data_IF_939668657124
#
_entry.id   IF_939668657124
#
_cell.length_a   1.000
_cell.length_b   1.000
_cell.length_c   1.000
_cell.angle_alpha   90.00
_cell.angle_beta   90.00
_cell.angle_gamma   90.00
#
_symmetry.space_group_name_H-M   'P 1'
#
loop_
_entity.id
_entity.type
_entity.pdbx_description
1 polymer ?
#
# COMPACT_ATOMS: atom_id res chain seq x y z
N UNK A 1 -3.28 -15.86 -15.34
CA UNK A 1 -3.62 -14.74 -14.24
C UNK A 1 -4.66 -14.17 -13.92
N UNK A 2 -5.46 -14.37 -12.81
CA UNK A 2 -6.36 -13.22 -12.05
C UNK A 2 -5.93 -11.81 -11.14
N UNK A 3 -6.75 -11.24 -11.62
CA UNK A 3 -6.87 -9.53 -10.74
C UNK A 3 -6.37 -9.50 -9.18
N UNK A 4 -6.70 -11.00 -8.55
CA UNK A 4 -6.81 -11.31 -7.09
C UNK A 4 -5.34 -10.21 -6.58
N UNK A 5 -5.24 -9.88 -5.30
CA UNK A 5 -4.16 -9.42 -5.18
C UNK A 5 -3.27 -8.08 -5.58
N UNK A 6 -3.96 -7.27 -6.62
CA UNK A 6 -3.38 -6.38 -7.61
C UNK A 6 -3.72 -4.96 -7.01
N UNK A 7 -4.66 -5.24 -6.18
CA UNK A 7 -5.47 -3.87 -5.32
C UNK A 7 -5.53 -2.68 -6.32
N UNK A 8 -5.88 -2.64 -7.95
CA UNK A 8 -6.14 -1.40 -8.46
C UNK A 8 -8.07 -2.41 -9.11
N UNK A 9 -8.66 -3.37 -8.67
CA UNK A 9 -9.43 -3.78 -8.54
C UNK A 9 -10.10 -3.85 -10.36
N UNK A 10 -9.88 -4.58 -10.75
CA UNK A 10 -10.40 -4.21 -12.49
C UNK A 10 -11.33 -5.48 -12.58
N UNK A 11 -11.49 -6.02 -11.83
CA UNK A 11 -12.62 -7.42 -11.94
C UNK A 11 -14.05 -6.70 -12.35
N UNK A 12 -14.79 -5.32 -12.22
CA UNK A 12 -15.53 -4.49 -13.34
C UNK A 12 -15.43 -4.81 -14.90
N UNK A 13 -13.79 -4.09 -14.91
CA UNK A 13 -13.66 -4.04 -16.76
C UNK A 13 -13.66 -5.77 -17.26
N UNK A 14 -13.05 -6.63 -16.56
CA UNK A 14 -13.14 -7.84 -16.76
C UNK A 14 -14.03 -8.62 -17.20
N UNK A 15 -15.08 -8.29 -16.11
CA UNK A 15 -16.64 -8.95 -16.45
C UNK A 15 -17.41 -7.86 -17.36
N UNK A 16 -17.47 -6.61 -17.55
CA UNK A 16 -17.67 -5.69 -18.34
C UNK A 16 -16.94 -6.76 -20.03
N UNK A 17 -16.10 -6.76 -20.19
CA UNK A 17 -15.78 -7.22 -21.38
C UNK A 17 -15.86 -8.58 -21.90
N UNK A 18 -15.97 -9.55 -20.35
CA UNK A 18 -16.19 -11.25 -21.00
C UNK A 18 -17.75 -10.98 -21.39
N UNK A 19 -18.75 -10.25 -20.16
CA UNK A 19 -19.79 -10.43 -20.61
C UNK A 19 -20.33 -9.88 -22.00
N UNK A 20 -19.37 -8.71 -22.50
CA UNK A 20 -19.87 -8.55 -24.01
C UNK A 20 -19.32 -9.53 -25.26
N UNK A 21 -18.81 -10.72 -24.75
CA UNK A 21 -18.11 -11.75 -25.71
C UNK A 21 -16.64 -11.73 -25.81
N UNK A 22 -15.78 -10.78 -25.18
CA UNK A 22 -14.22 -10.53 -25.43
C UNK A 22 -13.87 -11.75 -24.25
N UNK A 23 -12.47 -11.32 -24.66
CA UNK A 23 -11.35 -12.16 -23.56
C UNK A 23 -10.53 -11.23 -22.88
N UNK A 24 -10.98 -11.19 -21.38
CA UNK A 24 -9.91 -10.28 -20.81
C UNK A 24 -8.80 -10.73 -20.27
N UNK A 25 -8.52 -12.05 -20.23
CA UNK A 25 -7.38 -13.32 -19.94
C UNK A 25 -6.58 -13.60 -20.84
N UNK A 26 -5.89 -13.63 -21.53
CA UNK A 26 -4.54 -13.10 -20.26
C UNK A 26 -4.02 -11.74 -20.30
N UNK A 27 -3.77 -11.49 -19.97
CA UNK A 27 -3.21 -9.68 -19.47
C UNK A 27 -1.76 -9.86 -18.96
N UNK A 28 -0.75 -8.44 -19.65
CA UNK A 28 0.24 -8.11 -18.57
C UNK A 28 0.11 -7.21 -17.55
N UNK A 29 1.20 -7.52 -16.99
CA UNK A 29 0.94 -6.84 -15.43
C UNK A 29 2.60 -6.29 -14.85
N UNK A 30 2.69 -5.36 -14.57
CA UNK A 30 4.03 -4.65 -14.36
C UNK A 30 3.29 -4.40 -12.81
N UNK A 31 3.71 -5.17 -11.93
CA UNK A 31 3.34 -5.21 -9.98
C UNK A 31 4.19 -5.38 -9.50
N UNK A 32 5.82 -4.78 -9.88
CA UNK A 32 6.85 -5.53 -9.14
C UNK A 32 7.11 -4.09 -8.14
N UNK A 33 7.42 -4.32 -6.91
CA UNK A 33 7.03 -5.34 -6.25
C UNK A 33 5.46 -5.51 -6.09
N UNK A 34 4.98 -6.91 -5.59
CA UNK A 34 3.38 -6.95 -5.97
C UNK A 34 3.09 -6.82 -4.33
N UNK A 35 2.76 -5.35 -4.32
CA UNK A 35 2.01 -4.85 -3.42
C UNK A 35 1.50 -3.51 -3.70
N UNK A 36 0.40 -2.61 -3.39
CA UNK A 36 -0.25 -1.76 -3.15
C UNK A 36 0.96 -0.52 -2.94
N UNK A 37 2.18 -0.70 -2.91
CA UNK A 37 3.21 0.62 -3.30
C UNK A 37 2.83 1.73 -4.26
N UNK A 38 3.32 2.77 -4.11
CA UNK A 38 4.19 3.48 -5.14
C UNK A 38 5.45 3.76 -5.24
N UNK A 39 5.79 3.55 -6.65
CA UNK A 39 6.94 3.17 -6.89
C UNK A 39 7.10 3.65 -8.46
N UNK A 40 8.49 3.16 -8.80
CA UNK A 40 9.66 3.60 -10.14
C UNK A 40 8.79 3.14 -11.03
N UNK A 41 8.24 1.38 -11.01
CA UNK A 41 8.36 0.72 -12.06
C UNK A 41 8.96 0.24 -13.18
N UNK A 42 9.85 1.29 -13.40
CA UNK A 42 10.72 0.95 -14.69
C UNK A 42 12.22 1.84 -13.66
N UNK A 43 13.18 0.92 -13.54
CA UNK A 43 14.34 1.56 -13.05
C UNK A 43 15.24 1.81 -14.38
N UNK A 44 15.89 3.08 -14.13
CA UNK A 44 16.89 3.37 -15.25
C UNK A 44 18.12 4.07 -14.92
N UNK A 45 19.17 3.68 -14.94
CA UNK A 45 20.44 4.28 -14.68
C UNK A 45 20.69 5.74 -14.72
N UNK A 46 20.63 6.75 -13.38
CA UNK A 46 20.17 7.88 -13.78
C UNK A 46 21.46 9.06 -14.07
N UNK A 47 22.49 8.42 -14.85
CA UNK A 47 23.63 8.77 -15.43
C UNK A 47 24.07 8.66 -16.85
N UNK A 48 22.44 7.97 -17.14
CA UNK A 48 22.18 7.74 -18.93
C UNK A 48 21.12 9.32 -19.40
N UNK A 49 22.25 9.53 -20.00
CA UNK A 49 21.34 10.87 -20.87
C UNK A 49 20.54 10.66 -21.61
N UNK A 50 20.29 9.22 -22.11
CA UNK A 50 19.57 8.97 -23.36
C UNK A 50 18.02 8.32 -22.45
N UNK A 51 17.88 8.43 -21.00
CA UNK A 51 17.01 7.68 -20.09
C UNK A 51 14.79 7.91 -21.05
N UNK A 52 14.98 9.26 -21.50
CA UNK A 52 13.81 9.67 -21.92
C UNK A 52 13.38 8.41 -23.22
N UNK A 53 14.48 8.53 -23.46
CA UNK A 53 14.20 7.72 -24.96
C UNK A 53 14.01 6.08 -24.42
N UNK A 54 14.77 5.69 -23.08
CA UNK A 54 14.85 4.44 -22.82
C UNK A 54 13.65 4.48 -22.40
N UNK A 55 12.96 5.03 -21.42
CA UNK A 55 11.51 4.93 -21.08
C UNK A 55 10.59 4.80 -22.23
N UNK A 56 10.83 5.91 -23.37
CA UNK A 56 9.67 5.81 -24.60
C UNK A 56 9.92 4.20 -25.15
N UNK A 57 10.83 3.71 -25.77
CA UNK A 57 11.24 1.88 -25.86
C UNK A 57 10.75 1.23 -25.34
N UNK A 58 10.85 1.16 -23.67
CA UNK A 58 10.29 0.04 -23.17
C UNK A 58 8.75 0.14 -23.43
N UNK A 59 8.05 1.66 -23.01
CA UNK A 59 6.74 1.42 -23.26
C UNK A 59 6.23 0.87 -24.52
N UNK A 60 6.89 1.45 -25.31
CA UNK A 60 6.15 0.99 -26.61
C UNK A 60 6.20 -0.68 -26.79
N UNK A 61 7.69 -1.31 -25.86
CA UNK A 61 7.78 -2.74 -26.18
C UNK A 61 6.20 -3.53 -25.25
N UNK A 62 5.94 -2.49 -24.42
CA UNK A 62 4.46 -3.28 -23.56
C UNK A 62 3.70 -2.97 -24.72
N UNK A 63 3.23 -2.34 -25.64
CA UNK A 63 2.25 -2.44 -26.55
C UNK A 63 2.65 -3.28 -27.63
N UNK A 64 4.05 -3.55 -28.22
CA UNK A 64 4.41 -4.47 -28.93
C UNK A 64 3.76 -6.31 -28.06
N UNK A 65 4.44 -6.57 -27.09
CA UNK A 65 4.06 -7.67 -26.02
C UNK A 65 2.75 -8.06 -26.61
N UNK A 66 2.01 -6.74 -26.20
CA UNK A 66 0.72 -6.70 -25.79
C UNK A 66 -0.08 -7.58 -27.19
N UNK A 67 0.03 -6.73 -28.56
CA UNK A 67 -0.08 -7.49 -29.78
C UNK A 67 0.31 -8.68 -30.31
N UNK A 68 1.91 -8.79 -30.04
CA UNK A 68 2.30 -9.70 -30.67
C UNK A 68 1.77 -11.09 -30.08
N UNK A 69 1.30 -11.20 -28.74
CA UNK A 69 0.99 -12.09 -28.04
C UNK A 69 -0.16 -12.39 -27.99
N UNK A 70 -1.27 -11.47 -28.91
CA UNK A 70 -2.82 -11.47 -28.93
C UNK A 70 -3.38 -11.22 -26.96
N UNK A 71 -2.71 -10.52 -25.86
CA UNK A 71 -2.84 -10.10 -24.95
C UNK A 71 -4.16 -9.03 -25.27
N UNK A 72 -5.23 -8.95 -24.11
CA UNK A 72 -6.35 -8.12 -24.48
C UNK A 72 -5.42 -6.63 -24.01
N UNK A 73 -4.74 -6.67 -22.66
CA UNK A 73 -4.28 -5.36 -22.23
C UNK A 73 -2.75 -5.74 -21.34
N UNK A 74 -2.19 -4.09 -21.26
CA UNK A 74 -1.04 -3.98 -19.92
C UNK A 74 -1.37 -3.47 -18.93
N UNK A 75 -0.88 -3.92 -17.88
CA UNK A 75 -1.49 -2.60 -16.80
C UNK A 75 0.31 -2.52 -15.84
N UNK A 76 0.35 -0.96 -15.36
CA UNK A 76 1.56 -0.51 -14.68
C UNK A 76 0.70 -0.40 -13.21
N UNK A 77 0.67 -0.97 -12.20
CA UNK A 77 0.12 -0.29 -11.06
C UNK A 77 0.84 0.11 -10.07
N UNK A 78 0.28 1.07 -9.53
CA UNK A 78 0.98 2.17 -8.29
C UNK A 78 2.24 3.33 -9.05
N UNK A 79 1.84 3.65 -10.19
CA UNK A 79 3.13 4.40 -10.59
C UNK A 79 2.72 5.81 -10.02
N UNK A 80 4.06 6.55 -10.18
CA UNK A 80 4.95 7.80 -9.84
C UNK A 80 4.33 9.02 -10.16
N UNK A 81 4.30 10.36 -9.88
CA UNK A 81 3.61 11.58 -10.57
C UNK A 81 4.75 11.67 -11.89
N UNK A 82 6.44 11.24 -11.56
CA UNK A 82 7.19 11.20 -12.55
C UNK A 82 6.77 10.29 -13.96
N UNK A 83 6.70 9.18 -13.21
CA UNK A 83 6.45 8.20 -14.31
C UNK A 83 4.82 8.60 -15.43
N UNK A 84 4.25 9.18 -14.61
CA UNK A 84 2.55 9.32 -14.96
C UNK A 84 2.95 10.99 -16.07
N UNK A 85 3.45 11.64 -15.84
CA UNK A 85 4.07 13.27 -16.41
C UNK A 85 5.15 12.43 -17.60
N UNK A 86 5.41 11.78 -17.71
CA UNK A 86 6.58 11.35 -18.89
C UNK A 86 5.62 10.36 -19.75
N UNK A 87 4.52 9.80 -19.24
CA UNK A 87 3.24 8.74 -19.95
C UNK A 87 2.68 9.70 -20.63
N UNK A 88 2.27 10.58 -20.31
CA UNK A 88 1.48 11.70 -21.30
C UNK A 88 1.14 12.02 -22.75
N UNK A 89 2.09 11.88 -23.53
CA UNK A 89 1.88 11.25 -24.78
C UNK A 89 1.87 9.99 -25.65
N UNK A 90 1.76 9.12 -24.73
CA UNK A 90 0.92 7.45 -25.14
C UNK A 90 -0.41 7.37 -24.70
N UNK A 91 -0.73 6.08 -25.51
CA UNK A 91 -1.89 5.34 -25.59
C UNK A 91 -2.42 4.91 -24.81
N UNK A 92 -2.09 4.77 -23.42
CA UNK A 92 -2.10 4.54 -21.67
C UNK A 92 -3.37 5.76 -21.42
N UNK A 93 -4.21 4.65 -20.57
CA UNK A 93 -5.45 5.13 -19.98
C UNK A 93 -4.77 5.31 -18.24
N UNK A 94 -4.68 6.28 -17.92
CA UNK A 94 -4.37 6.70 -16.69
C UNK A 94 -6.10 6.17 -15.69
N UNK A 95 -5.67 5.44 -14.58
CA UNK A 95 -6.24 5.60 -13.21
C UNK A 95 -6.25 6.20 -12.36
N UNK A 96 -6.99 6.96 -11.36
CA UNK A 96 -6.66 7.69 -10.00
C UNK A 96 -7.33 6.58 -9.65
N UNK A 97 -6.93 6.43 -8.48
CA UNK A 97 -7.31 5.86 -6.77
C UNK A 97 -6.79 6.13 -5.91
N UNK A 98 -7.22 6.05 -4.21
CA UNK A 98 -7.17 6.79 -3.08
C UNK A 98 -6.25 5.77 -2.32
N UNK A 99 -5.58 6.51 -1.86
CA UNK A 99 -5.16 5.97 -0.57
C UNK A 99 -4.59 6.69 0.69
N UNK A 100 -4.29 5.96 1.98
CA UNK A 100 -4.32 7.06 3.65
C UNK A 100 -2.71 7.11 3.76
N UNK A 101 -2.29 7.87 3.79
CA UNK A 101 -0.57 8.52 4.45
C UNK A 101 -0.77 8.88 5.22
N UNK A 102 0.19 8.78 6.03
CA UNK A 102 0.53 9.81 7.57
C UNK A 102 1.77 9.95 6.94
N UNK A 103 1.82 11.70 7.58
CA UNK A 103 2.94 12.65 7.09
C UNK A 103 3.76 13.47 8.32
N UNK A 104 4.79 13.05 8.23
CA UNK A 104 5.94 13.68 9.37
C UNK A 104 5.83 14.83 9.70
N UNK A 105 5.55 15.98 10.27
CA UNK A 105 5.35 17.64 10.10
C UNK A 105 6.47 18.17 10.74
N UNK A 106 7.93 16.93 10.50
CA UNK A 106 8.88 17.06 12.00
C UNK A 106 8.71 17.00 13.29
N UNK A 107 7.57 16.23 13.94
CA UNK A 107 7.62 15.53 15.08
C UNK A 107 8.45 15.34 16.01
N UNK A 108 8.79 15.65 17.41
CA UNK A 108 9.85 15.03 18.27
C UNK A 108 9.50 14.11 18.59
N UNK A 109 8.05 14.36 19.04
CA UNK A 109 7.41 13.05 20.14
C UNK A 109 5.90 12.98 19.25
N UNK A 110 5.21 11.50 19.52
CA UNK A 110 4.14 11.35 19.46
C UNK A 110 3.22 12.16 20.00
N UNK A 111 3.49 13.05 21.21
CA UNK A 111 2.54 13.97 21.25
C UNK A 111 2.14 15.01 20.77
N UNK A 112 3.14 15.69 20.12
CA UNK A 112 3.66 16.43 18.98
C UNK A 112 2.42 16.19 18.09
N UNK A 113 2.55 15.27 17.18
CA UNK A 113 1.90 14.87 16.46
C UNK A 113 0.14 14.95 16.74
N UNK A 114 0.12 14.49 18.46
CA UNK A 114 -1.35 14.43 19.03
C UNK A 114 -2.06 15.53 18.94
N UNK A 115 -1.28 16.71 19.41
CA UNK A 115 -1.29 17.89 19.78
C UNK A 115 -1.76 18.57 18.25
N UNK A 116 -1.38 18.55 17.24
CA UNK A 116 -2.02 18.83 15.89
C UNK A 116 -3.49 18.38 15.12
N UNK A 117 -3.39 17.48 16.36
CA UNK A 117 -5.17 16.84 15.94
C UNK A 117 -6.23 17.31 16.78
N UNK A 118 -7.22 17.00 15.89
CA UNK A 118 -8.67 17.59 16.97
C UNK A 118 -8.93 16.96 17.91
N UNK A 119 -9.66 17.67 18.97
CA UNK A 119 -9.23 17.21 20.27
C UNK A 119 -9.99 16.13 20.09
N UNK A 120 -11.06 15.90 20.01
CA UNK A 120 -11.80 14.47 19.67
C UNK A 120 -10.76 12.94 19.11
N UNK A 121 -10.04 13.14 18.16
CA UNK A 121 -9.23 12.43 17.51
C UNK A 121 -8.12 12.12 18.34
N UNK A 122 -7.80 13.08 18.68
CA UNK A 122 -6.45 12.81 20.21
C UNK A 122 -7.18 12.35 21.36
N UNK A 123 -7.86 12.08 21.83
CA UNK A 123 -8.66 11.65 22.97
C UNK A 123 -9.44 10.27 22.59
N UNK A 124 -9.32 10.40 21.45
CA UNK A 124 -9.84 8.64 21.13
C UNK A 124 -8.78 7.90 20.77
N UNK A 125 -7.23 8.29 20.00
CA UNK A 125 -6.32 7.76 19.85
C UNK A 125 -5.61 7.38 21.64
N UNK A 126 -5.31 8.48 22.13
CA UNK A 126 -5.23 7.85 23.68
C UNK A 126 -5.76 7.22 24.64
N UNK A 127 -6.85 7.37 24.41
CA UNK A 127 -7.94 6.06 24.98
C UNK A 127 -7.67 4.52 24.33
N UNK A 128 -7.67 4.38 23.16
CA UNK A 128 -7.14 3.06 22.83
C UNK A 128 -5.67 2.65 22.64
N UNK A 129 -4.69 3.54 23.06
CA UNK A 129 -3.23 2.96 23.73
C UNK A 129 -3.25 2.52 24.98
N UNK A 130 -4.48 3.78 25.85
CA UNK A 130 -4.27 3.25 27.46
C UNK A 130 -4.90 2.13 27.69
N UNK A 131 -5.92 1.53 26.62
CA UNK A 131 -6.62 0.16 26.94
C UNK A 131 -5.33 -0.49 26.63
N UNK A 132 -4.48 -0.75 25.69
CA UNK A 132 -3.68 -2.12 25.53
C UNK A 132 -2.62 -1.84 26.30
N UNK A 133 -2.59 -0.69 26.92
CA UNK A 133 -1.24 -0.57 28.30
C UNK A 133 -1.94 -0.95 29.51
N UNK A 134 -3.06 -1.36 29.47
CA UNK A 134 -3.79 -1.97 30.82
C UNK A 134 -3.95 -3.40 30.72
N UNK A 135 -3.43 -4.56 29.44
CA UNK A 135 -3.34 -5.37 29.08
C UNK A 135 -1.89 -6.29 29.15
N UNK A 136 -1.61 -7.15 29.97
CA UNK A 136 0.19 -7.23 30.37
C UNK A 136 0.88 -7.81 29.02
N UNK A 137 0.35 -7.01 27.46
CA UNK A 137 1.27 -7.18 26.13
C UNK A 137 2.57 -6.10 26.75
N UNK A 138 3.48 -6.80 25.80
CA UNK A 138 4.49 -5.92 26.29
C UNK A 138 4.83 -6.08 24.53
N UNK A 139 5.12 -4.34 24.06
CA UNK A 139 5.21 -4.14 22.43
C UNK A 139 6.57 -3.90 21.77
N UNK A 140 7.02 -4.64 21.20
CA UNK A 140 8.40 -4.71 20.62
C UNK A 140 8.41 -3.90 19.13
N UNK A 141 9.80 -3.33 19.04
CA UNK A 141 10.03 -2.94 17.27
C UNK A 141 11.02 -3.71 16.84
N UNK A 142 11.11 -4.38 15.99
CA UNK A 142 12.50 -5.64 16.29
C UNK A 142 12.95 -5.12 14.53
N UNK A 143 14.12 -4.97 14.28
CA UNK A 143 14.96 -4.76 12.96
C UNK A 143 16.04 -5.70 12.90
N UNK A 144 16.76 -5.87 11.72
CA UNK A 144 18.27 -6.31 11.59
C UNK A 144 18.47 -7.65 12.58
N UNK A 145 19.31 -7.67 13.38
CA UNK A 145 19.81 -9.12 14.12
C UNK A 145 18.71 -9.43 15.26
N UNK A 146 17.82 -8.41 15.28
CA UNK A 146 16.45 -8.58 16.18
C UNK A 146 15.58 -10.16 15.43
N UNK A 147 15.64 -9.49 13.91
CA UNK A 147 14.72 -10.54 13.67
C UNK A 147 15.50 -12.23 13.62
N UNK A 148 14.73 -13.18 13.79
CA UNK A 148 15.18 -14.51 13.56
C UNK A 148 13.93 -15.46 12.61
N UNK A 149 14.46 -16.42 12.50
CA UNK A 149 13.65 -17.75 11.96
C UNK A 149 12.10 -17.68 12.91
N UNK A 150 12.46 -18.00 14.62
CA UNK A 150 11.38 -18.16 15.25
C UNK A 150 9.92 -17.23 15.00
N UNK A 151 10.53 -16.09 15.07
CA UNK A 151 9.80 -15.16 14.73
C UNK A 151 9.17 -14.76 13.58
N UNK A 152 9.55 -14.99 12.52
CA UNK A 152 9.37 -15.54 10.88
C UNK A 152 8.50 -17.00 11.10
N UNK A 153 8.43 -17.69 12.05
CA UNK A 153 7.51 -18.79 12.17
C UNK A 153 6.04 -18.45 12.88
N UNK A 154 6.35 -17.64 13.92
CA UNK A 154 5.35 -17.25 14.25
C UNK A 154 4.38 -16.13 13.63
N UNK A 155 4.84 -15.09 12.71
CA UNK A 155 4.51 -14.43 12.09
C UNK A 155 3.72 -15.15 11.12
N UNK A 156 3.84 -16.22 9.84
CA UNK A 156 3.65 -17.03 9.30
C UNK A 156 2.31 -17.27 9.72
N UNK A 157 2.18 -17.63 10.57
CA UNK A 157 1.02 -18.17 11.73
C UNK A 157 0.01 -17.16 12.16
N UNK A 158 0.51 -15.90 12.17
CA UNK A 158 -0.59 -14.70 12.21
C UNK A 158 -1.00 -14.68 10.60
N UNK A 159 -0.58 -14.56 10.05
CA UNK A 159 -0.67 -14.00 8.19
C UNK A 159 -1.63 -15.07 8.01
N UNK A 160 -1.56 -16.63 8.08
CA UNK A 160 -2.55 -17.19 7.79
C UNK A 160 -4.01 -17.44 8.73
N UNK A 161 -3.99 -17.41 9.70
CA UNK A 161 -5.22 -16.95 10.93
C UNK A 161 -5.99 -15.73 10.33
N UNK A 162 -5.00 -14.48 9.44
CA UNK A 162 -5.80 -13.64 9.01
C UNK A 162 -6.07 -13.29 7.58
N UNK A 163 -5.83 -14.10 6.84
CA UNK A 163 -6.01 -14.28 5.44
C UNK A 163 -7.35 -15.50 5.20
N UNK A 164 -7.14 -16.75 6.12
CA UNK A 164 -8.64 -17.99 6.24
C UNK A 164 -9.75 -16.79 6.83
N UNK A 165 -9.60 -15.79 8.06
CA UNK A 165 -10.89 -15.21 8.15
C UNK A 165 -11.57 -13.71 6.70
N UNK A 166 -10.70 -13.58 5.82
CA UNK A 166 -10.59 -12.34 4.83
C UNK A 166 -10.19 -12.81 3.22
N UNK A 167 -11.84 -13.19 2.63
CA UNK A 167 -11.36 -13.71 1.45
C UNK A 167 -10.66 -13.57 0.11
N UNK A 168 -9.54 -14.26 0.42
CA UNK A 168 -8.30 -14.77 -0.40
C UNK A 168 -7.97 -15.66 0.47
N UNK A 169 -6.60 -16.47 -1.09
CA UNK A 169 -5.73 -17.26 -0.36
C UNK A 169 -4.68 -16.92 -0.15
N UNK A 170 -3.92 -17.80 0.69
CA UNK A 170 -2.21 -17.59 1.35
C UNK A 170 -1.54 -17.53 0.30
N UNK A 171 -1.03 -16.04 -0.15
CA UNK A 171 -0.29 -16.50 -1.39
C UNK A 171 0.98 -15.42 -1.20
N UNK A 172 1.22 -15.78 0.55
CA UNK A 172 2.94 -15.29 0.90
C UNK A 172 3.17 -16.89 1.60
N UNK A 173 4.20 -17.45 1.00
CA UNK A 173 4.53 -18.91 1.41
C UNK A 173 5.26 -18.46 2.46
N UNK A 174 5.81 -19.52 3.74
CA UNK A 174 6.46 -19.68 4.76
C UNK A 174 8.23 -18.82 4.09
N UNK A 175 8.73 -19.38 3.49
CA UNK A 175 10.12 -19.33 2.98
C UNK A 175 10.21 -17.99 2.46
N UNK A 176 8.85 -17.28 1.70
CA UNK A 176 9.35 -15.62 1.57
C UNK A 176 9.46 -15.26 2.72
N UNK A 177 8.73 -15.44 4.06
CA UNK A 177 9.23 -14.96 5.28
C UNK A 177 10.50 -14.76 5.73
N UNK A 178 10.91 -16.13 5.38
CA UNK A 178 12.44 -16.41 6.03
C UNK A 178 13.59 -15.89 4.69
N UNK A 179 13.37 -15.37 3.26
CA UNK A 179 13.77 -14.82 2.56
C UNK A 179 13.78 -13.61 3.10
N UNK A 180 13.05 -12.88 3.16
CA UNK A 180 12.96 -12.02 4.07
C UNK A 180 13.84 -11.12 5.29
N UNK A 181 14.53 -12.78 6.04
CA UNK A 181 14.94 -12.46 6.91
C UNK A 181 16.57 -12.76 6.35
N UNK A 182 16.52 -12.89 5.49
CA UNK A 182 18.11 -12.82 4.95
C UNK A 182 18.73 -12.39 4.07
N UNK A 183 17.65 -11.41 3.28
CA UNK A 183 18.11 -10.46 2.41
C UNK A 183 17.61 -8.94 2.45
N UNK A 184 16.74 -8.74 3.61
CA UNK A 184 16.42 -7.29 3.82
C UNK A 184 16.01 -7.37 5.46
N UNK A 185 16.24 -8.19 6.40
CA UNK A 185 16.38 -8.04 7.43
C UNK A 185 16.26 -6.33 8.22
N UNK A 186 17.97 -5.98 7.50
CA UNK A 186 17.85 -4.39 8.09
C UNK A 186 16.92 -3.30 7.32
N UNK A 187 15.99 -3.71 6.63
CA UNK A 187 14.88 -2.64 5.68
C UNK A 187 13.65 -2.57 6.24
N UNK A 188 13.20 -3.83 7.55
CA UNK A 188 12.16 -4.14 8.00
C UNK A 188 12.54 -3.61 9.55
N UNK A 189 10.81 -3.28 9.87
CA UNK A 189 10.49 -3.06 11.03
C UNK A 189 9.52 -4.48 11.16
N UNK A 190 9.39 -5.04 11.93
CA UNK A 190 8.11 -6.15 12.65
C UNK A 190 8.27 -5.29 13.99
N UNK A 191 6.87 -4.91 14.10
CA UNK A 191 6.41 -4.50 15.90
C UNK A 191 5.58 -5.69 16.03
N UNK A 192 5.74 -6.40 17.37
CA UNK A 192 5.35 -7.45 17.95
C UNK A 192 4.53 -7.51 19.08
N UNK A 193 3.50 -7.90 19.22
CA UNK A 193 2.92 -8.18 21.09
C UNK A 193 3.62 -9.00 21.21
N UNK A 194 3.83 -9.63 22.70
CA UNK A 194 3.82 -10.53 23.51
C UNK A 194 2.93 -10.60 24.33
N UNK A 195 2.55 -11.63 25.31
CA UNK A 195 2.17 -12.19 26.19
C UNK A 195 2.73 -13.31 27.07
N UNK A 196 3.18 -13.24 28.21
CA UNK A 196 4.04 -13.94 28.89
C UNK A 196 4.88 -14.50 28.01
N UNK A 197 5.63 -13.60 27.47
CA UNK A 197 7.16 -14.06 26.81
C UNK A 197 6.49 -14.68 25.26
N UNK A 198 5.78 -14.80 24.95
CA UNK A 198 5.24 -15.72 23.82
C UNK A 198 4.76 -14.39 22.73
N UNK A 199 5.07 -14.76 21.01
CA UNK A 199 4.84 -13.55 20.46
C UNK A 199 3.15 -13.77 20.14
N UNK A 200 2.40 -13.22 20.04
CA UNK A 200 0.48 -13.27 19.85
C UNK A 200 0.07 -12.15 18.72
N UNK A 201 1.37 -11.72 18.33
CA UNK A 201 0.65 -10.89 17.19
C UNK A 201 2.16 -10.11 16.65
N UNK A 202 2.03 -9.46 15.15
CA UNK A 202 2.81 -9.04 14.80
C UNK A 202 2.00 -8.00 13.34
N UNK A 203 3.25 -6.86 12.67
CA UNK A 203 2.92 -6.11 11.71
C UNK A 203 3.89 -5.35 11.25
N UNK A 204 4.21 -6.46 10.11
CA UNK A 204 4.93 -6.01 9.08
C UNK A 204 5.42 -4.80 8.11
N UNK A 205 6.11 -3.99 8.44
CA UNK A 205 6.33 -2.78 7.69
C UNK A 205 7.80 -2.91 6.73
N UNK A 206 8.08 -1.99 5.93
CA UNK A 206 9.16 -2.18 4.74
C UNK A 206 9.45 -0.48 5.05
N UNK A 207 11.21 -0.52 5.66
CA UNK A 207 11.90 0.48 5.59
C UNK A 207 12.04 1.04 4.23
N UNK A 208 11.93 2.41 4.02
CA UNK A 208 12.95 2.80 2.69
C UNK A 208 13.65 3.81 3.46
N UNK A 209 14.45 4.68 2.69
CA UNK A 209 14.97 6.05 2.65
C UNK A 209 14.13 7.30 3.19
N UNK A 210 12.70 7.52 2.95
CA UNK A 210 11.89 8.38 3.31
C UNK A 210 10.35 7.63 3.42
N UNK A 211 10.18 6.60 3.37
CA UNK A 211 8.60 6.09 3.34
C UNK A 211 8.97 4.98 4.50
N UNK A 212 7.92 4.17 5.76
CA UNK A 212 7.66 3.35 6.47
C UNK A 212 6.09 2.72 5.47
N UNK A 213 6.42 1.48 4.74
CA UNK A 213 5.33 0.66 4.00
C UNK A 213 4.40 -0.69 5.23
N UNK A 214 3.60 0.12 5.68
CA UNK A 214 3.31 -1.49 6.38
C UNK A 214 2.20 -2.22 5.51
N UNK A 215 1.98 -3.63 5.94
CA UNK A 215 1.87 -4.69 4.98
C UNK A 215 1.11 -5.94 5.38
N UNK A 216 1.52 -6.55 6.24
CA UNK A 216 0.98 -7.85 6.41
C UNK A 216 1.03 -7.41 7.84
N UNK A 217 -0.22 -7.79 8.81
CA UNK A 217 -0.65 -8.04 9.89
C UNK A 217 -1.54 -9.40 10.42
N UNK A 218 -0.74 -9.49 11.23
CA UNK A 218 -1.38 -10.53 11.83
C UNK A 218 -2.17 -11.05 14.04
N UNK A 219 -2.91 -11.26 14.17
CA UNK A 219 -2.42 -11.69 15.72
C UNK A 219 -3.59 -13.48 15.89
N UNK A 220 -3.14 -13.76 16.91
CA UNK A 220 -3.55 -15.24 17.26
C UNK A 220 -4.77 -14.77 18.45
N UNK A 221 -4.84 -13.85 19.17
CA UNK A 221 -5.63 -13.00 20.05
C UNK A 221 -6.35 -12.14 19.40
N UNK A 222 -7.50 -12.23 20.32
CA UNK A 222 -8.50 -11.23 19.75
C UNK A 222 -8.66 -10.18 21.01
N UNK A 223 -7.28 -9.22 20.86
CA UNK A 223 -7.55 -7.84 22.10
C UNK A 223 -7.81 -6.40 21.14
N UNK A 224 -9.15 -5.70 21.95
CA UNK A 224 -9.73 -4.63 21.27
C UNK A 224 -8.28 -3.57 20.70
N UNK A 225 -8.75 -3.10 19.85
CA UNK A 225 -7.42 -1.96 19.22
C UNK A 225 -5.93 -2.25 19.11
N UNK A 226 -5.75 -3.56 19.37
CA UNK A 226 -4.08 -4.09 19.04
C UNK A 226 -3.38 -3.90 17.47
N UNK A 227 -4.53 -4.37 16.75
CA UNK A 227 -3.94 -3.73 15.27
C UNK A 227 -3.95 -2.23 14.91
N UNK A 228 -4.77 -1.17 16.05
CA UNK A 228 -4.34 -0.24 15.29
C UNK A 228 -3.21 0.07 16.69
N UNK A 229 -2.90 -0.19 17.67
CA UNK A 229 -1.42 -0.03 18.26
C UNK A 229 -0.30 -0.36 17.47
N UNK A 230 -0.35 -1.72 16.44
CA UNK A 230 0.82 -2.17 15.78
C UNK A 230 0.82 -1.60 14.50
N UNK A 231 -0.38 -1.50 13.95
CA UNK A 231 0.15 -1.04 12.69
C UNK A 231 -0.13 0.53 12.44
N UNK A 232 -0.72 0.87 13.23
CA UNK A 232 -0.61 2.16 13.43
C UNK A 232 0.53 3.32 14.27
N UNK A 233 0.32 3.51 15.22
CA UNK A 233 0.47 4.04 16.55
C UNK A 233 2.15 4.18 16.91
N UNK A 234 2.37 2.63 17.04
CA UNK A 234 3.98 2.22 16.54
C UNK A 234 4.66 2.58 15.90
N UNK A 235 3.95 2.52 14.74
CA UNK A 235 4.92 2.85 13.11
C UNK A 235 4.42 4.07 12.64
N UNK A 236 3.89 5.31 13.42
CA UNK A 236 4.19 6.22 13.30
C UNK A 236 5.29 7.37 14.62
N UNK A 237 5.06 6.45 15.21
CA UNK A 237 6.37 6.64 16.96
C UNK A 237 7.60 6.32 16.39
N UNK A 238 7.89 5.16 15.38
CA UNK A 238 8.59 4.73 14.60
C UNK A 238 9.26 5.84 13.35
N UNK A 239 8.69 5.86 12.83
CA UNK A 239 8.47 7.45 11.77
C UNK A 239 8.86 8.50 12.09
N UNK A 240 8.08 8.67 13.40
CA UNK A 240 8.82 10.42 14.19
C UNK A 240 10.32 10.01 14.92
N UNK A 241 10.61 8.94 15.33
CA UNK A 241 11.74 8.34 15.78
C UNK A 241 13.00 8.36 14.96
N UNK A 242 12.88 8.12 14.31
CA UNK A 242 13.76 7.89 12.80
C UNK A 242 13.57 9.24 11.54
N UNK A 243 12.88 10.06 11.91
CA UNK A 243 12.75 11.16 10.66
C UNK A 243 12.02 10.71 9.58
N UNK A 244 11.68 9.54 9.27
CA UNK A 244 11.14 9.17 8.25
C UNK A 244 9.68 10.28 8.06
N UNK A 245 9.53 10.19 6.89
CA UNK A 245 8.52 11.40 6.15
C UNK A 245 7.63 10.75 5.92
N UNK A 246 6.79 9.91 5.38
CA UNK A 246 5.79 9.36 5.29
C UNK A 246 5.68 7.56 5.77
N UNK A 247 4.11 7.30 6.41
CA UNK A 247 3.64 5.99 6.33
C UNK A 247 2.63 5.67 6.03
N UNK A 248 3.12 4.59 4.70
CA UNK A 248 1.54 4.11 3.92
C UNK A 248 0.99 2.87 4.50
N UNK A 249 0.10 3.04 5.50
CA UNK A 249 -0.29 1.60 5.77
C UNK A 249 -1.41 0.74 5.14
N UNK A 250 -1.30 0.18 4.07
CA UNK A 250 -1.65 0.07 2.82
C UNK A 250 -3.20 0.28 1.96
N UNK A 251 -3.56 0.24 1.55
CA UNK A 251 -4.38 0.37 0.51
C UNK A 251 -6.14 0.59 0.97
N UNK A 252 -6.44 0.15 1.84
CA UNK A 252 -7.81 0.68 2.39
C UNK A 252 -8.14 0.67 3.59
N UNK A 253 -9.16 1.87 4.58
CA UNK A 253 -9.52 1.70 5.07
C UNK A 253 -9.62 3.30 5.87
N UNK A 254 -10.81 3.63 5.62
CA UNK A 254 -11.60 5.40 6.39
C UNK A 254 -11.13 5.53 7.46
N UNK A 255 -11.17 4.10 8.82
CA UNK A 255 -10.40 4.25 9.65
C UNK A 255 -9.34 4.62 9.96
N UNK A 256 -8.83 5.12 9.18
CA UNK A 256 -7.24 5.75 8.92
C UNK A 256 -6.92 6.93 9.32
N UNK A 257 -8.14 7.52 8.93
CA UNK A 257 -8.61 9.26 9.15
C UNK A 257 -8.62 9.51 10.19
N UNK A 258 -8.89 8.56 11.45
CA UNK A 258 -9.26 9.04 12.81
C UNK A 258 -7.73 8.96 13.48
N UNK A 259 -6.70 8.62 12.73
CA UNK A 259 -5.60 8.28 13.30
C UNK A 259 -4.41 8.64 12.67
N UNK A 260 -5.01 10.13 12.14
CA UNK A 260 -4.36 11.29 11.56
C UNK A 260 -3.53 11.13 10.08
N UNK A 261 -4.18 9.69 9.20
CA UNK A 261 -3.73 9.60 8.16
C UNK A 261 -4.74 10.73 7.30
N UNK A 262 -4.00 11.34 6.23
CA UNK A 262 -4.63 11.82 5.15
C UNK A 262 -4.81 11.45 3.66
N UNK A 263 -5.99 11.66 2.97
CA UNK A 263 -5.87 10.93 1.48
C UNK A 263 -4.96 11.37 0.59
N UNK A 264 -4.57 10.57 -0.42
CA UNK A 264 -3.97 10.80 -1.53
C UNK A 264 -3.81 9.96 -2.73
N UNK A 265 -4.18 10.73 -3.79
CA UNK A 265 -4.14 10.01 -4.98
C UNK A 265 -2.79 8.91 -4.93
N UNK A 266 -3.46 7.73 -5.64
CA UNK A 266 -2.46 6.47 -6.30
C UNK A 266 -2.86 6.97 -8.25
N UNK A 267 -2.08 6.29 -8.60
CA UNK A 267 -2.05 5.87 -10.10
C UNK A 267 -1.88 4.64 -10.66
N UNK A 268 -2.27 4.36 -11.68
CA UNK A 268 -2.36 3.39 -12.51
C UNK A 268 -2.54 3.36 -13.87
N UNK A 269 -1.88 2.69 -15.12
CA UNK A 269 -1.46 3.17 -16.22
C UNK A 269 -1.85 1.63 -16.78
N UNK A 270 -2.93 1.86 -17.65
CA UNK A 270 -3.43 0.36 -18.54
C UNK A 270 -3.52 1.16 -20.56
N UNK A 271 -2.67 -0.19 -20.84
CA UNK A 271 -3.43 -0.21 -22.16
C UNK A 271 -3.60 -0.79 -22.70
N UNK A 272 -5.28 -1.01 -23.56
CA UNK A 272 -6.01 -2.34 -23.85
C UNK A 272 -6.15 -1.68 -25.21
N UNK A 273 -5.93 -3.00 -25.59
CA UNK A 273 -5.88 -3.57 -27.37
C UNK A 273 -6.87 -3.29 -27.97
N UNK A 274 -8.36 -3.51 -27.34
CA UNK A 274 -9.73 -3.23 -28.43
C UNK A 274 -10.01 -1.95 -28.27
N UNK A 275 -10.10 -1.34 -29.18
CA UNK A 275 -10.34 0.54 -29.71
C UNK A 275 -11.84 0.68 -28.72
N UNK A 276 -12.34 0.34 -28.82
CA UNK A 276 -14.10 0.83 -28.12
C UNK A 276 -14.14 0.37 -26.36
N UNK A 277 -13.79 -0.92 -26.27
CA UNK A 277 -13.26 -1.11 -24.90
C UNK A 277 -12.42 -0.32 -24.07
N UNK A 278 -11.21 0.21 -24.77
CA UNK A 278 -10.50 0.88 -24.10
C UNK A 278 -10.72 2.49 -24.01
N UNK A 279 -11.88 3.00 -25.24
CA UNK A 279 -12.84 4.10 -25.10
C UNK A 279 -13.81 4.13 -23.84
N UNK A 280 -14.24 2.96 -23.92
CA UNK A 280 -14.94 2.77 -22.49
C UNK A 280 -14.94 2.68 -20.87
N UNK A 281 -13.26 2.11 -21.31
CA UNK A 281 -12.64 2.49 -19.63
C UNK A 281 -12.34 3.64 -19.73
N UNK A 282 -11.50 4.66 -20.66
CA UNK A 282 -11.26 5.71 -20.81
C UNK A 282 -12.17 6.82 -20.39
N UNK A 283 -13.73 6.66 -20.59
CA UNK A 283 -14.56 7.22 -19.79
C UNK A 283 -14.81 7.11 -18.52
N UNK A 284 -15.10 6.05 -18.39
CA UNK A 284 -15.32 5.32 -17.03
C UNK A 284 -13.89 6.12 -15.87
N UNK A 285 -13.29 6.35 -16.12
CA UNK A 285 -11.62 6.61 -15.42
C UNK A 285 -11.68 8.04 -15.37
N UNK A 286 -12.16 8.71 -16.53
CA UNK A 286 -12.19 9.97 -16.38
C UNK A 286 -13.66 10.50 -15.09
N UNK A 287 -14.48 9.86 -15.13
CA UNK A 287 -15.79 9.52 -14.46
C UNK A 287 -15.18 9.60 -12.38
N UNK A 288 -14.59 8.57 -12.61
CA UNK A 288 -13.74 8.33 -11.60
C UNK A 288 -12.88 8.60 -10.78
N UNK A 289 -12.33 9.55 -11.71
CA UNK A 289 -11.20 10.81 -11.09
C UNK A 289 -11.63 11.97 -10.71
N UNK A 290 -12.65 12.36 -11.16
CA UNK A 290 -13.61 13.41 -10.68
C UNK A 290 -14.22 12.95 -9.50
N UNK A 291 -14.81 12.15 -9.00
CA UNK A 291 -14.94 11.53 -8.21
C UNK A 291 -14.24 11.53 -6.85
N UNK A 292 -13.45 10.64 -7.33
CA UNK A 292 -11.90 10.54 -6.47
C UNK A 292 -11.44 11.77 -5.66
N UNK A 293 -11.12 12.64 -6.56
CA UNK A 293 -10.65 14.52 -6.07
C UNK A 293 -11.69 14.67 -5.47
N UNK A 294 -12.83 15.00 -5.62
CA UNK A 294 -13.72 15.13 -4.34
C UNK A 294 -13.34 14.54 -3.49
N UNK A 295 -13.68 13.19 -2.78
CA UNK A 295 -13.65 12.57 -2.06
C UNK A 295 -12.16 13.03 -1.22
N UNK A 296 -10.80 13.10 -1.95
CA UNK A 296 -9.58 13.73 -1.54
C UNK A 296 -9.80 14.82 -0.66
N UNK A 297 -10.19 15.92 -1.37
CA UNK A 297 -10.74 17.34 -1.39
C UNK A 297 -11.73 17.43 0.26
N UNK A 298 -12.69 16.68 -0.37
CA UNK A 298 -13.62 16.21 1.50
C UNK A 298 -12.57 16.10 2.66
N UNK A 299 -12.33 14.97 2.47
CA UNK A 299 -11.59 13.94 3.24
C UNK A 299 -10.41 14.83 4.16
N UNK A 300 -9.94 15.78 2.92
CA UNK A 300 -8.64 16.58 3.93
C UNK A 300 -9.00 18.18 4.59
N UNK A 301 -10.32 18.32 3.87
CA UNK A 301 -10.38 19.88 4.12
C UNK A 301 -11.87 19.62 5.56
N UNK A 302 -12.75 19.08 4.99
CA UNK A 302 -14.24 19.11 6.33
C UNK A 302 -13.81 18.23 7.57
N UNK A 303 -13.30 16.60 6.58
CA UNK A 303 -13.51 15.76 7.23
C UNK A 303 -11.92 15.54 7.49
N UNK A 304 -10.78 16.34 8.19
CA UNK A 304 -9.62 16.18 8.09
C UNK A 304 -9.20 15.70 9.90
N UNK A 305 -8.33 15.22 10.10
CA UNK A 305 -7.99 14.70 11.84
C UNK A 305 -7.14 16.18 11.66
N UNK A 306 -6.72 16.95 11.15
CA UNK A 306 -6.12 18.13 12.15
C UNK A 306 -6.62 19.28 12.00
N UNK A 307 -6.61 19.79 13.10
CA UNK A 307 -7.52 21.10 13.79
C UNK A 307 -6.92 22.47 12.66
N UNK A 308 -5.71 22.32 11.94
CA UNK A 308 -5.79 23.94 11.50
C UNK A 308 -4.95 23.25 10.05
N UNK A 309 -5.92 23.24 9.23
CA UNK A 309 -6.52 23.16 7.84
C UNK A 309 -5.99 24.62 6.94
#
# INVERSE_FOLDING_TARGET
>A
MHSYGEYIFDHSWANAFENAGGQYYPKLICAIPFTPATGPRIMINPENTDYKKIFELIINTYELIVRDNKLSSAHINFTTDDFNRRLQNNNWIRRTGLQFHWHNNNYKTFDDFLNELKSSKRKAIRNERKKIKNTNLVIEKLTGEQLNDEIWDSFYNFYLNTVDKKWGGAYLTREFFHLLNNTMKNDILLIIAKQDEKVVAGALNFISKNTLYGRNWGSIVNIPFLHFELCYYQAIEYAIEKNIKIVEAGAQGHHKIQRGYIAKPTYSNHFVLNDSFAKAIKNFTKLEEIEINKQIKFINTENSPYSNI
#
